data_IF_289786246045
#
_entry.id   IF_289786246045
#
_cell.length_a   1.000
_cell.length_b   1.000
_cell.length_c   1.000
_cell.angle_alpha   90.00
_cell.angle_beta   90.00
_cell.angle_gamma   90.00
#
_symmetry.space_group_name_H-M   'P 1'
#
loop_
_entity.id
_entity.type
_entity.pdbx_description
1 polymer ?
#
# COMPACT_ATOMS: atom_id res chain seq x y z
N UNK A 1 -1.52 -3.81 13.76
CA UNK A 1 -1.03 -3.76 12.27
C UNK A 1 -0.43 -5.07 11.41
N UNK A 2 -1.10 -5.02 10.12
CA UNK A 2 -0.23 -6.26 9.21
C UNK A 2 1.09 -6.22 9.40
N UNK A 3 1.57 -7.21 9.78
CA UNK A 3 2.56 -7.67 9.25
C UNK A 3 2.67 -9.55 9.24
N UNK A 4 3.97 -10.00 8.29
CA UNK A 4 4.20 -11.17 8.29
C UNK A 4 4.45 -11.98 9.92
N UNK A 5 3.23 -13.39 9.96
CA UNK A 5 3.34 -14.08 11.21
C UNK A 5 4.65 -14.79 11.20
N UNK A 6 5.18 -15.22 10.32
CA UNK A 6 7.00 -15.91 10.24
C UNK A 6 7.53 -15.39 9.06
N UNK A 7 8.38 -15.06 9.29
CA UNK A 7 9.74 -14.76 8.45
C UNK A 7 10.94 -15.15 8.32
N UNK A 8 11.05 -15.67 7.27
CA UNK A 8 12.44 -16.45 6.56
C UNK A 8 13.90 -15.68 6.98
N UNK A 9 13.71 -14.46 6.77
CA UNK A 9 14.82 -13.46 6.97
C UNK A 9 14.21 -12.27 8.18
N UNK A 10 14.47 -11.90 9.02
CA UNK A 10 13.75 -10.41 10.02
C UNK A 10 14.56 -9.50 9.73
N UNK A 11 15.94 -9.58 8.84
CA UNK A 11 16.48 -7.91 8.31
C UNK A 11 16.60 -8.42 7.08
N UNK A 12 16.52 -7.56 6.36
CA UNK A 12 16.24 -7.81 4.61
C UNK A 12 17.32 -5.97 4.13
N UNK A 13 17.88 -6.85 2.63
CA UNK A 13 18.99 -5.06 2.37
C UNK A 13 17.29 -4.17 1.46
N UNK A 14 17.96 -2.85 2.12
CA UNK A 14 16.95 -2.12 1.25
C UNK A 14 16.83 -2.20 -0.22
N UNK A 15 17.62 -1.80 -1.11
CA UNK A 15 17.50 -2.48 -2.65
C UNK A 15 17.01 -1.20 -3.10
N UNK A 16 16.87 -1.13 -4.26
CA UNK A 16 16.05 -0.21 -5.52
C UNK A 16 14.71 -0.54 -5.44
N UNK A 17 14.03 0.08 -5.78
CA UNK A 17 12.29 0.00 -6.67
C UNK A 17 12.37 -0.05 -8.06
N UNK A 18 12.60 -0.58 -8.63
CA UNK A 18 12.73 -0.19 -10.10
C UNK A 18 11.81 -0.82 -11.24
N UNK A 19 11.42 -0.43 -12.71
CA UNK A 19 10.63 -0.89 -13.20
C UNK A 19 9.02 -0.56 -12.85
N UNK A 20 8.44 -1.41 -13.99
CA UNK A 20 6.85 -1.15 -13.43
C UNK A 20 6.59 -2.46 -13.10
N UNK A 21 4.63 -2.28 -12.45
CA UNK A 21 4.23 -3.75 -12.26
C UNK A 21 3.84 -4.55 -13.18
N UNK A 22 4.35 -5.60 -13.69
CA UNK A 22 3.07 -6.50 -14.04
C UNK A 22 2.40 -7.40 -14.11
N UNK A 23 2.39 -7.49 -12.57
CA UNK A 23 0.99 -8.50 -11.67
C UNK A 23 0.34 -7.13 -10.89
N UNK A 24 -0.53 -7.92 -10.31
CA UNK A 24 -1.58 -6.94 -9.33
C UNK A 24 -1.93 -5.14 -9.85
N UNK A 25 -1.47 -5.22 -11.29
CA UNK A 25 -1.44 -3.72 -12.29
C UNK A 25 -3.33 -3.55 -12.73
N UNK A 26 -4.27 -4.62 -12.35
CA UNK A 26 -5.54 -4.64 -13.13
C UNK A 26 -6.59 -4.37 -11.98
N UNK A 27 -7.69 -3.86 -12.39
CA UNK A 27 -8.41 -3.91 -11.18
C UNK A 27 -10.03 -5.27 -11.56
N UNK A 28 -9.44 -6.38 -10.20
CA UNK A 28 -9.48 -7.53 -10.96
C UNK A 28 -10.67 -8.20 -9.49
N UNK A 29 -10.89 -7.43 -8.26
CA UNK A 29 -12.00 -8.15 -7.18
C UNK A 29 -12.80 -6.87 -6.88
N UNK A 30 -12.85 -5.94 -7.40
CA UNK A 30 -13.87 -4.52 -7.56
C UNK A 30 -14.18 -4.08 -8.40
N UNK A 31 -14.47 -2.64 -9.15
CA UNK A 31 -15.12 -2.19 -9.54
C UNK A 31 -14.25 -1.45 -9.49
N UNK A 32 -13.66 -0.49 -8.32
CA UNK A 32 -12.98 0.29 -8.62
C UNK A 32 -11.48 0.48 -8.09
N UNK A 33 -10.44 0.95 -8.16
CA UNK A 33 -9.01 0.80 -8.06
C UNK A 33 -8.19 1.81 -7.46
N UNK A 34 -7.33 1.85 -6.79
CA UNK A 34 -6.29 2.86 -6.66
C UNK A 34 -4.97 2.74 -6.77
N UNK A 35 -4.45 3.05 -7.89
CA UNK A 35 -3.19 2.39 -8.55
C UNK A 35 -1.62 3.34 -8.38
N UNK A 36 -0.46 2.74 -7.84
CA UNK A 36 0.08 3.18 -7.68
C UNK A 36 1.06 4.36 -8.92
N UNK A 37 1.59 4.94 -8.71
CA UNK A 37 1.61 6.16 -10.11
C UNK A 37 3.22 6.39 -10.06
N UNK A 38 3.85 6.30 -8.53
CA UNK A 38 5.67 6.15 -8.70
C UNK A 38 5.76 5.09 -7.58
N UNK A 39 7.12 4.42 -7.63
CA UNK A 39 7.66 3.45 -6.55
C UNK A 39 7.80 4.10 -5.54
N UNK A 40 8.03 3.44 -4.55
CA UNK A 40 7.83 3.41 -2.90
C UNK A 40 7.51 2.22 -2.20
N UNK A 41 7.37 2.91 -1.03
CA UNK A 41 7.82 1.64 0.39
C UNK A 41 6.64 2.19 0.81
N UNK A 42 5.70 1.36 1.40
CA UNK A 42 4.47 1.68 2.06
C UNK A 42 4.46 1.24 3.80
N UNK A 43 4.31 1.79 4.53
CA UNK A 43 4.90 0.87 5.70
C UNK A 43 3.11 0.65 6.10
N UNK A 44 2.99 -0.30 7.25
CA UNK A 44 2.29 -0.81 7.57
C UNK A 44 0.96 0.14 8.22
N UNK A 45 1.74 1.11 8.79
CA UNK A 45 0.62 1.99 9.70
C UNK A 45 0.00 2.93 7.95
N UNK A 46 0.84 2.96 7.03
CA UNK A 46 0.02 3.89 5.98
C UNK A 46 -0.47 3.15 5.61
N UNK A 47 -0.86 2.12 5.26
CA UNK A 47 -1.75 1.32 4.80
C UNK A 47 -3.07 1.60 5.31
N UNK A 48 -3.07 1.08 6.89
CA UNK A 48 -3.77 1.05 7.71
C UNK A 48 -4.72 2.62 7.53
N UNK A 49 -3.60 3.52 7.77
CA UNK A 49 -4.39 4.52 7.65
C UNK A 49 -5.03 4.94 6.41
N UNK A 50 -4.27 4.66 5.15
CA UNK A 50 -5.37 4.52 4.50
C UNK A 50 -7.09 3.83 4.36
N UNK A 51 -6.82 2.54 4.59
CA UNK A 51 -7.71 2.14 4.95
C UNK A 51 -8.62 2.75 5.96
N UNK A 52 -8.74 2.77 7.10
CA UNK A 52 -9.10 4.02 7.88
C UNK A 52 -10.01 4.89 7.00
N UNK A 53 -9.31 5.37 6.22
CA UNK A 53 -9.87 7.13 5.65
C UNK A 53 -11.40 6.51 4.53
N UNK A 54 -11.12 5.30 3.80
CA UNK A 54 -11.57 4.69 2.75
C UNK A 54 -13.01 3.86 3.46
N UNK A 55 -13.03 3.50 4.69
CA UNK A 55 -13.63 2.90 5.81
C UNK A 55 -14.80 3.97 6.34
N UNK A 56 -14.52 5.28 6.91
CA UNK A 56 -15.00 5.79 7.16
C UNK A 56 -15.88 6.76 5.91
N UNK A 57 -15.39 6.82 5.06
CA UNK A 57 -16.03 7.57 3.98
C UNK A 57 -17.48 6.89 3.23
N UNK A 58 -17.02 5.48 3.29
CA UNK A 58 -18.02 4.25 2.73
C UNK A 58 -18.78 4.03 3.59
N UNK A 59 -18.82 4.65 5.24
CA UNK A 59 -20.01 3.61 6.61
C UNK A 59 -20.32 2.71 5.86
N UNK A 60 -19.46 1.43 5.93
CA UNK A 60 -19.35 0.29 5.92
C UNK A 60 -20.70 -0.33 4.33
N UNK A 61 -20.78 0.57 3.58
CA UNK A 61 -20.82 0.15 2.18
C UNK A 61 -19.94 -0.33 0.92
N UNK A 62 -20.33 -0.94 0.78
CA UNK A 62 -19.54 -2.09 -0.09
C UNK A 62 -18.36 -2.85 0.58
N UNK A 63 -17.08 -3.42 -0.15
CA UNK A 63 -16.35 -4.08 0.26
C UNK A 63 -15.13 -3.71 -0.38
N UNK A 64 -13.89 -3.60 1.05
CA UNK A 64 -12.86 -2.98 0.13
C UNK A 64 -11.46 -4.16 0.14
N UNK A 65 -10.73 -4.50 -0.79
CA UNK A 65 -9.98 -5.09 -0.84
C UNK A 65 -8.50 -4.31 -0.82
N UNK A 66 -7.96 -4.81 -0.04
CA UNK A 66 -6.37 -4.49 -0.07
C UNK A 66 -5.80 -5.49 -0.90
N UNK A 67 -4.95 -4.79 -1.40
CA UNK A 67 -3.91 -5.82 -2.33
C UNK A 67 -2.77 -5.59 -2.39
N UNK A 68 -2.53 -4.97 -1.49
CA UNK A 68 -0.67 -5.10 -1.32
C UNK A 68 -0.67 -5.52 0.27
N UNK A 69 0.56 -6.12 0.91
CA UNK A 69 1.23 -6.41 2.55
C UNK A 69 2.35 -6.06 2.74
N UNK A 70 2.83 -5.84 3.60
CA UNK A 70 4.02 -5.06 4.10
C UNK A 70 4.64 -6.40 4.42
N UNK A 71 5.46 -6.93 3.90
CA UNK A 71 6.27 -8.21 3.91
C UNK A 71 7.91 -8.23 4.16
N UNK A 72 8.21 -6.69 4.08
CA UNK A 72 9.49 -6.28 3.60
C UNK A 72 9.99 -5.48 5.13
N UNK A 73 10.41 -6.62 6.20
CA UNK A 73 11.03 -5.15 6.93
C UNK A 73 12.29 -4.55 6.61
N UNK A 74 11.91 -3.00 7.80
CA UNK A 74 12.84 -2.67 7.73
C UNK A 74 13.96 -1.53 8.71
N UNK A 75 15.07 -2.08 8.95
CA UNK A 75 15.47 -1.09 9.77
C UNK A 75 16.24 0.07 9.62
N UNK A 76 15.77 0.72 11.11
CA UNK A 76 16.36 2.04 11.42
C UNK A 76 17.44 2.01 12.41
N UNK A 77 18.31 2.60 12.22
CA UNK A 77 19.38 2.98 13.45
C UNK A 77 19.27 3.86 14.57
N UNK A 78 19.12 3.66 16.04
CA UNK A 78 19.11 4.66 16.56
C UNK A 78 20.42 5.72 16.37
N UNK A 79 19.52 6.97 17.01
CA UNK A 79 20.45 8.20 16.64
C UNK A 79 21.70 8.09 17.66
N UNK A 80 21.58 7.48 18.47
CA UNK A 80 22.93 6.79 19.66
C UNK A 80 23.70 5.89 18.82
N UNK A 81 23.06 5.39 17.50
CA UNK A 81 24.23 4.18 17.60
C UNK A 81 25.30 4.77 16.34
N UNK A 82 26.28 3.81 17.04
CA UNK A 82 27.68 4.73 16.21
C UNK A 82 27.73 3.65 14.81
N UNK A 83 27.99 4.44 13.82
CA UNK A 83 28.57 3.67 12.32
C UNK A 83 30.01 2.47 12.98
N UNK A 84 29.37 1.47 12.22
CA UNK A 84 29.82 0.04 12.39
C UNK A 84 29.35 -0.87 12.94
N UNK A 85 28.34 -0.71 13.99
CA UNK A 85 27.73 -1.58 14.91
C UNK A 85 26.77 -2.34 13.71
N UNK A 86 26.94 -2.78 12.29
CA UNK A 86 25.64 -3.44 11.68
C UNK A 86 24.53 -3.24 11.94
N UNK A 87 23.51 -4.23 11.13
CA UNK A 87 22.47 -3.85 10.96
C UNK A 87 21.59 -3.39 12.28
N UNK A 88 20.68 -2.19 12.57
CA UNK A 88 19.78 -2.24 13.67
C UNK A 88 18.80 -3.17 13.21
N UNK A 89 17.60 -3.29 14.45
CA UNK A 89 16.65 -4.08 14.23
C UNK A 89 15.39 -3.99 13.74
N UNK A 90 14.57 -4.98 12.99
CA UNK A 90 13.25 -4.29 12.30
C UNK A 90 12.21 -3.62 12.93
N UNK A 91 12.13 -2.26 12.65
CA UNK A 91 11.26 -1.17 13.18
C UNK A 91 9.96 -1.32 12.76
N UNK A 92 10.03 -1.24 11.34
CA UNK A 92 8.87 -1.33 10.79
C UNK A 92 9.11 -2.35 8.89
N UNK A 93 7.38 -2.62 9.07
CA UNK A 93 7.37 -3.56 7.83
C UNK A 93 6.65 -2.58 6.78
N UNK A 94 7.42 -2.73 5.55
CA UNK A 94 6.44 -2.17 4.54
C UNK A 94 6.50 -2.86 3.13
N UNK A 95 5.54 -2.71 2.42
CA UNK A 95 5.12 -3.01 1.26
C UNK A 95 5.94 -2.47 -0.18
N UNK A 96 6.93 -3.43 -0.59
CA UNK A 96 7.51 -2.10 -1.94
C UNK A 96 6.47 -2.32 -3.18
N UNK A 97 6.15 -1.32 -3.53
CA UNK A 97 4.76 -1.12 -4.50
C UNK A 97 5.73 -0.36 -5.87
N UNK A 98 5.44 -0.67 -7.22
CA UNK A 98 6.12 -0.62 -8.46
C UNK A 98 5.03 0.40 -8.90
N UNK A 99 5.18 1.12 -9.90
CA UNK A 99 4.34 2.22 -10.75
C UNK A 99 3.51 1.11 -11.48
N UNK A 100 1.96 1.33 -11.55
CA UNK A 100 1.20 0.29 -12.01
C UNK A 100 0.25 -0.39 -10.90
N UNK A 101 1.35 -0.71 -10.14
CA UNK A 101 0.21 -1.37 -8.92
C UNK A 101 -0.84 -1.13 -8.12
N UNK A 102 -2.05 -2.12 -8.63
CA UNK A 102 -2.99 -1.63 -7.71
C UNK A 102 -3.04 -1.94 -5.87
N UNK A 103 -3.26 -0.89 -5.45
CA UNK A 103 -3.11 -1.45 -4.08
C UNK A 103 -4.46 -0.98 -3.43
N UNK A 104 -5.16 -0.57 -3.52
CA UNK A 104 -6.94 -0.80 -3.03
C UNK A 104 -8.19 -1.05 -3.68
N UNK A 105 -8.71 -1.76 -3.55
CA UNK A 105 -9.93 -1.71 -4.80
C UNK A 105 -11.52 -1.61 -4.26
N UNK A 106 -12.43 -1.30 -4.42
CA UNK A 106 -13.86 -1.24 -4.29
C UNK A 106 -15.21 -1.59 -4.65
N UNK A 107 -15.81 -2.33 -4.27
CA UNK A 107 -17.01 -2.79 -5.19
C UNK A 107 -17.84 -2.45 -4.26
N UNK A 108 -19.28 -2.53 -5.37
CA UNK A 108 -20.50 -2.37 -4.45
C UNK A 108 -21.15 -0.74 -4.06
N UNK A 109 -20.04 -0.09 -4.41
CA UNK A 109 -20.52 1.09 -4.28
C UNK A 109 -20.57 2.55 -5.44
N UNK A 110 -21.04 3.29 -5.60
CA UNK A 110 -21.17 4.07 -6.71
C UNK A 110 -19.59 4.64 -7.29
N UNK A 111 -19.33 5.31 -8.01
CA UNK A 111 -18.51 6.01 -8.28
C UNK A 111 -17.97 7.02 -8.07
N UNK A 112 -19.00 8.30 -7.52
CA UNK A 112 -18.36 9.18 -7.23
C UNK A 112 -18.15 9.20 -5.71
N UNK A 113 -18.90 8.10 -5.05
CA UNK A 113 -17.98 7.58 -3.37
C UNK A 113 -16.91 7.40 -3.35
N UNK A 114 -16.63 6.23 -4.55
CA UNK A 114 -15.30 5.57 -4.02
C UNK A 114 -13.97 6.39 -4.79
N UNK A 115 -14.17 7.06 -5.73
CA UNK A 115 -13.51 8.47 -6.08
C UNK A 115 -13.10 9.26 -4.55
N UNK A 116 -13.90 9.56 -4.32
CA UNK A 116 -13.98 10.43 -2.96
C UNK A 116 -12.70 10.03 -2.16
N UNK A 117 -13.60 8.58 -1.52
CA UNK A 117 -13.08 7.74 -0.90
C UNK A 117 -10.94 7.48 -0.57
N UNK A 118 -10.96 7.02 -2.45
CA UNK A 118 -9.37 7.14 -2.60
C UNK A 118 -8.96 8.24 -2.96
N UNK A 119 -9.47 9.44 -2.75
CA UNK A 119 -8.89 10.84 -2.70
C UNK A 119 -8.41 10.99 -1.25
N UNK A 120 -9.39 10.49 -0.41
CA UNK A 120 -8.55 10.92 0.73
C UNK A 120 -7.69 9.68 1.58
N UNK A 121 -7.71 8.75 1.11
CA UNK A 121 -6.49 7.74 0.88
C UNK A 121 -5.58 7.94 0.26
N UNK A 122 -5.40 8.64 -0.65
CA UNK A 122 -4.28 9.03 -1.24
C UNK A 122 -3.69 10.10 -0.47
N UNK A 123 -4.47 10.53 0.21
CA UNK A 123 -3.93 11.80 1.22
C UNK A 123 -2.99 11.09 2.45
N UNK A 124 -2.89 9.70 2.58
CA UNK A 124 -2.22 9.24 3.19
C UNK A 124 -0.98 7.93 2.75
N UNK A 125 -1.33 8.43 1.95
CA UNK A 125 -0.24 7.39 1.17
C UNK A 125 1.24 8.19 0.76
N UNK A 126 2.08 7.61 1.07
CA UNK A 126 3.75 8.16 0.09
C UNK A 126 3.69 8.76 -1.29
N UNK A 127 3.18 8.28 -2.00
CA UNK A 127 3.04 7.70 -3.33
C UNK A 127 2.06 8.76 -4.23
N UNK A 128 2.13 9.39 -5.53
CA UNK A 128 0.76 9.86 -6.11
C UNK A 128 -0.02 8.51 -6.70
N UNK A 129 -0.87 8.59 -6.94
CA UNK A 129 -2.11 7.84 -7.25
C UNK A 129 -2.75 8.18 -8.00
N UNK A 130 -4.04 7.05 -8.53
CA UNK A 130 -4.24 7.24 -9.83
C UNK A 130 -5.73 6.67 -9.57
N UNK A 131 -7.26 7.04 -9.54
CA UNK A 131 -7.77 6.38 -9.37
C UNK A 131 -8.43 5.20 -10.57
N UNK A 132 -8.88 4.43 -10.53
CA UNK A 132 -9.29 3.09 -11.35
C UNK A 132 -10.46 3.02 -11.72
N UNK A 133 -11.14 2.57 -13.09
CA UNK A 133 -12.18 2.10 -13.07
C UNK A 133 -11.92 0.89 -14.15
N UNK A 134 -13.30 -0.82 -13.66
CA UNK A 134 -12.60 -2.25 -14.05
C UNK A 134 -13.12 -1.54 -15.65
N UNK A 135 -12.46 -2.39 -16.88
CA UNK A 135 -12.21 -2.21 -18.04
C UNK A 135 -13.58 -2.45 -18.45
N UNK A 136 -14.07 -3.18 -17.92
CA UNK A 136 -16.17 -3.60 -18.52
C UNK A 136 -16.44 -2.83 -17.72
N UNK A 137 -16.41 -1.53 -17.27
CA UNK A 137 -17.28 -0.63 -16.59
C UNK A 137 -17.04 0.77 -16.88
N UNK A 138 -16.15 1.18 -17.65
CA UNK A 138 -15.94 1.71 -18.76
C UNK A 138 -16.83 2.32 -19.61
#
# INVERSE_FOLDING_TARGET
>A
MLSPKKVKYRKVMKGNTRGVAHRGCDVDFGDFGLQAMAPGRITSRQIEAARMAITRHVKRAGKLFIRIFPDKPISKKPAETRMGHGKGNPEEWVAVVQPGRVMYELRGIDVATAKEAFRLAAHKLPIACKFLVRGDLQ
#
